data_IF_325693706506
#
_entry.id   IF_325693706506
#
_cell.length_a   1.000
_cell.length_b   1.000
_cell.length_c   1.000
_cell.angle_alpha   90.00
_cell.angle_beta   90.00
_cell.angle_gamma   90.00
#
_symmetry.space_group_name_H-M   'P 1'
#
loop_
_entity.id
_entity.type
_entity.pdbx_description
1 polymer ?
#
# COMPACT_ATOMS: atom_id res chain seq x y z
N UNK A 1 -14.76 -4.52 3.95
CA UNK A 1 -13.18 -3.63 4.14
C UNK A 1 -13.19 -3.57 3.15
N UNK A 2 -12.43 -2.51 2.25
CA UNK A 2 -11.33 -1.87 1.11
C UNK A 2 -10.48 -2.14 1.51
N UNK A 3 -9.21 -2.76 0.93
CA UNK A 3 -7.63 -1.80 0.81
C UNK A 3 -7.62 -0.62 -0.37
N UNK A 4 -8.60 -0.36 -0.86
CA UNK A 4 -8.43 1.10 -1.69
C UNK A 4 -8.41 1.97 -0.69
N UNK A 5 -7.53 2.98 -1.38
CA UNK A 5 -7.04 4.34 -1.20
C UNK A 5 -7.68 5.59 -1.17
N UNK A 6 -8.77 5.36 -2.14
CA UNK A 6 -9.31 6.72 -2.73
C UNK A 6 -10.67 6.51 -2.89
N UNK A 7 -11.54 5.63 -2.30
CA UNK A 7 -12.68 4.94 -2.19
C UNK A 7 -14.07 5.03 -4.10
N UNK A 8 -12.90 5.16 -4.84
CA UNK A 8 -13.33 5.14 -5.88
C UNK A 8 -14.44 4.06 -6.29
N UNK A 9 -14.04 2.89 -5.65
CA UNK A 9 -14.92 1.75 -5.74
C UNK A 9 -16.34 1.95 -5.06
N UNK A 10 -16.23 2.54 -4.08
CA UNK A 10 -17.15 2.66 -3.57
C UNK A 10 -18.50 3.31 -3.82
N UNK A 11 -17.88 4.80 -4.80
CA UNK A 11 -18.64 5.32 -5.78
C UNK A 11 -18.41 4.90 -6.71
N UNK A 12 -18.26 3.97 -7.25
CA UNK A 12 -18.92 2.85 -8.26
C UNK A 12 -20.48 2.14 -7.89
N UNK A 13 -19.89 1.49 -7.11
CA UNK A 13 -20.58 0.52 -6.96
C UNK A 13 -22.11 0.79 -6.22
N UNK A 14 -22.02 2.17 -5.96
CA UNK A 14 -23.16 2.74 -5.41
C UNK A 14 -24.02 3.79 -6.54
N UNK A 15 -23.18 4.08 -7.78
CA UNK A 15 -23.50 4.67 -9.02
C UNK A 15 -24.54 3.19 -9.91
N UNK A 16 -23.92 2.12 -9.48
CA UNK A 16 -24.49 0.65 -10.26
C UNK A 16 -25.51 0.47 -9.76
N UNK A 17 -25.63 0.58 -8.49
CA UNK A 17 -26.75 -0.15 -7.41
C UNK A 17 -27.63 0.90 -7.34
N UNK A 18 -27.93 2.24 -7.87
CA UNK A 18 -28.30 3.45 -7.44
C UNK A 18 -29.25 3.43 -6.02
N UNK A 19 -27.85 3.23 -4.98
CA UNK A 19 -28.25 3.12 -3.73
C UNK A 19 -27.87 4.58 -3.09
N UNK A 20 -28.63 5.46 -2.60
CA UNK A 20 -28.02 6.95 -1.82
C UNK A 20 -26.98 6.83 -0.76
N UNK A 21 -27.40 5.66 -0.15
CA UNK A 21 -25.84 5.33 0.95
C UNK A 21 -25.19 4.00 0.73
N UNK A 22 -24.20 4.16 0.61
CA UNK A 22 -23.18 2.82 1.04
C UNK A 22 -22.19 3.31 1.96
N UNK A 23 -21.62 2.64 2.92
CA UNK A 23 -20.74 2.93 3.74
C UNK A 23 -19.55 2.51 3.40
N UNK A 24 -18.45 2.71 3.51
CA UNK A 24 -16.97 2.19 3.43
C UNK A 24 -15.87 2.32 4.13
N UNK A 25 -16.00 1.33 4.77
CA UNK A 25 -14.77 1.05 5.57
C UNK A 25 -13.13 0.40 4.99
N UNK A 26 -12.39 1.66 4.89
CA UNK A 26 -11.05 1.58 5.09
C UNK A 26 -9.84 1.22 5.76
N UNK A 27 -8.72 0.21 5.38
CA UNK A 27 -7.30 0.17 6.21
C UNK A 27 -7.24 2.22 6.26
N UNK A 28 -6.84 1.93 5.32
CA UNK A 28 -6.53 4.09 5.30
C UNK A 28 -7.31 4.64 4.20
N UNK A 29 -7.55 5.94 3.95
CA UNK A 29 -8.27 6.61 3.17
C UNK A 29 -6.80 7.76 2.79
N UNK A 30 -6.80 8.06 1.35
CA UNK A 30 -5.72 9.00 1.08
C UNK A 30 -6.54 10.49 0.70
N UNK A 31 -7.67 10.10 0.14
CA UNK A 31 -8.40 11.05 -0.48
C UNK A 31 -9.70 10.20 -0.69
N UNK A 32 -10.86 11.10 -0.95
CA UNK A 32 -12.15 10.56 -1.46
C UNK A 32 -12.28 11.44 -2.64
N UNK A 33 -13.51 10.88 -3.59
CA UNK A 33 -13.97 11.15 -4.66
C UNK A 33 -14.50 12.60 -4.80
N UNK A 34 -14.55 13.69 -5.94
CA UNK A 34 -14.85 14.34 -6.08
C UNK A 34 -16.42 14.45 -5.65
N UNK A 35 -17.40 15.51 -4.87
CA UNK A 35 -18.99 15.74 -4.56
C UNK A 35 -19.18 14.22 -4.24
N UNK A 36 -18.36 13.60 -3.10
CA UNK A 36 -18.97 12.61 -2.43
C UNK A 36 -19.45 12.90 -1.26
N UNK A 37 -20.15 12.40 -0.55
CA UNK A 37 -20.47 12.52 0.90
C UNK A 37 -19.19 12.13 1.86
N UNK A 38 -18.67 12.86 2.61
CA UNK A 38 -17.72 12.54 3.17
C UNK A 38 -17.67 11.22 4.28
N UNK A 39 -19.39 11.72 5.09
CA UNK A 39 -19.65 10.74 5.79
C UNK A 39 -19.91 9.56 5.62
N UNK A 40 -20.09 8.78 4.36
CA UNK A 40 -20.25 7.41 4.14
C UNK A 40 -18.66 7.32 3.62
N UNK A 41 -17.30 7.62 4.04
CA UNK A 41 -16.35 7.14 4.11
C UNK A 41 -15.45 7.22 5.38
N UNK A 42 -14.81 5.39 5.92
CA UNK A 42 -14.00 5.43 7.20
C UNK A 42 -13.04 5.41 7.16
N UNK A 43 -11.97 5.41 7.35
CA UNK A 43 -10.64 5.29 7.59
C UNK A 43 -10.58 4.93 8.69
N UNK A 44 -9.52 3.56 8.85
CA UNK A 44 -8.95 3.61 10.45
C UNK A 44 -7.65 3.99 10.40
N UNK A 45 -6.51 4.03 9.81
CA UNK A 45 -5.53 3.85 9.93
C UNK A 45 -4.78 5.08 10.09
N UNK A 46 -4.96 6.11 8.75
CA UNK A 46 -5.19 7.05 8.52
C UNK A 46 -6.76 7.45 7.29
N UNK A 47 -6.74 8.90 7.69
CA UNK A 47 -8.17 9.34 7.76
C UNK A 47 -8.15 11.07 7.54
N UNK A 48 -7.38 11.47 6.71
CA UNK A 48 -7.46 13.07 6.08
C UNK A 48 -8.63 13.57 6.62
N UNK A 49 -10.06 13.22 6.26
CA UNK A 49 -11.69 13.60 6.46
C UNK A 49 -11.54 14.26 8.82
N UNK A 50 -10.75 13.04 9.15
CA UNK A 50 -10.98 13.41 10.44
C UNK A 50 -9.36 13.35 10.74
N UNK A 51 -8.71 14.20 10.24
CA UNK A 51 -7.10 14.80 10.72
C UNK A 51 -6.09 13.64 11.60
N UNK A 52 -6.53 12.49 10.83
CA UNK A 52 -5.60 11.49 11.11
C UNK A 52 -4.58 11.51 9.06
N UNK A 53 -3.58 11.92 9.66
CA UNK A 53 -2.67 12.10 8.64
C UNK A 53 -2.04 10.91 7.92
N UNK A 54 -1.82 10.78 6.72
CA UNK A 54 -1.18 9.53 5.89
C UNK A 54 -0.06 9.54 6.72
N UNK A 55 0.79 8.52 7.10
CA UNK A 55 1.87 7.87 7.15
C UNK A 55 3.11 8.07 6.11
N UNK A 56 4.01 8.91 6.27
CA UNK A 56 4.81 8.87 5.22
C UNK A 56 6.18 7.49 4.77
N UNK A 57 6.00 6.53 5.87
CA UNK A 57 6.49 5.48 6.05
C UNK A 57 5.86 4.20 5.65
N UNK A 58 4.49 4.47 5.04
CA UNK A 58 3.75 3.47 5.30
C UNK A 58 3.76 3.22 3.26
N UNK A 59 4.62 1.82 3.13
CA UNK A 59 4.15 1.44 1.61
C UNK A 59 2.43 0.57 1.30
N UNK A 60 1.94 1.17 0.32
CA UNK A 60 0.35 0.34 0.35
C UNK A 60 0.58 -0.87 -0.78
N UNK A 61 1.58 -1.08 -1.43
CA UNK A 61 2.02 -1.92 -1.99
C UNK A 61 2.73 -3.29 -1.50
N UNK A 62 3.73 -3.06 -0.56
CA UNK A 62 4.09 -4.15 0.45
C UNK A 62 2.62 -4.35 1.37
N UNK A 63 1.31 -3.73 2.13
CA UNK A 63 0.14 -4.03 2.77
C UNK A 63 -0.27 -4.55 2.06
N UNK A 64 -0.80 -4.33 0.42
CA UNK A 64 -1.40 -5.26 -0.35
C UNK A 64 -0.48 -6.42 -1.15
N UNK A 65 0.15 -6.81 -0.89
CA UNK A 65 1.00 -7.83 -1.89
C UNK A 65 1.02 -8.61 -0.29
N UNK A 66 0.74 -8.66 0.71
CA UNK A 66 0.75 -9.43 1.87
C UNK A 66 -0.99 -9.63 2.21
N UNK A 67 -1.74 -8.88 2.13
CA UNK A 67 -3.13 -8.60 2.42
C UNK A 67 -3.89 -8.48 1.34
N UNK A 68 -3.74 -9.42 0.52
CA UNK A 68 -4.46 -10.10 -0.89
C UNK A 68 -4.89 -11.66 -0.92
N UNK A 69 -5.70 -11.75 -1.68
CA UNK A 69 -6.57 -13.00 -2.16
C UNK A 69 -5.52 -13.90 -2.69
N UNK A 70 -5.38 -15.30 -2.34
CA UNK A 70 -3.96 -16.47 -3.13
C UNK A 70 -4.57 -16.87 -4.36
N UNK A 71 -5.79 -16.00 -4.87
CA UNK A 71 -6.42 -16.34 -6.26
C UNK A 71 -5.59 -14.74 -7.16
N UNK A 72 -5.73 -14.88 -8.74
CA UNK A 72 -5.56 -13.79 -9.13
C UNK A 72 -6.75 -12.48 -8.94
N UNK A 73 -6.04 -11.30 -9.63
CA UNK A 73 -7.23 -10.11 -9.54
C UNK A 73 -8.75 -10.61 -9.99
N UNK A 74 -9.74 -10.34 -9.54
CA UNK A 74 -10.94 -10.18 -9.88
C UNK A 74 -11.20 -9.59 -11.09
N UNK A 75 -11.86 -10.07 -12.45
CA UNK A 75 -12.25 -8.70 -13.97
C UNK A 75 -13.26 -9.29 -14.64
N UNK A 76 -14.30 -10.03 -13.51
CA UNK A 76 -15.79 -10.21 -13.77
C UNK A 76 -16.34 -11.11 -13.05
N UNK A 77 -17.17 -11.43 -13.14
CA UNK A 77 -17.97 -12.19 -12.39
C UNK A 77 -19.26 -13.16 -13.47
N UNK A 78 -19.57 -14.26 -13.16
CA UNK A 78 -19.88 -15.29 -13.68
C UNK A 78 -21.16 -15.78 -12.83
N UNK A 79 -22.70 -15.91 -13.24
CA UNK A 79 -24.00 -16.86 -12.39
C UNK A 79 -23.59 -18.55 -12.75
N UNK A 80 -23.69 -18.85 -11.66
CA UNK A 80 -23.82 -20.49 -11.51
C UNK A 80 -24.29 -21.01 -10.29
N UNK A 81 -25.43 -21.16 -10.80
CA UNK A 81 -26.55 -21.55 -10.22
C UNK A 81 -27.15 -21.16 -8.82
N UNK A 82 -27.42 -19.64 -9.14
CA UNK A 82 -27.58 -18.67 -8.79
C UNK A 82 -26.76 -18.11 -7.28
N UNK A 83 -25.33 -17.81 -8.20
CA UNK A 83 -24.63 -17.77 -7.49
C UNK A 83 -23.15 -17.03 -8.06
N UNK A 84 -22.86 -15.63 -8.09
CA UNK A 84 -21.86 -15.30 -8.56
C UNK A 84 -20.89 -15.26 -7.85
N UNK A 85 -19.62 -15.89 -9.20
CA UNK A 85 -18.62 -16.63 -9.42
C UNK A 85 -17.52 -15.85 -9.65
N UNK A 86 -16.51 -14.96 -9.18
CA UNK A 86 -15.53 -14.24 -9.58
C UNK A 86 -14.61 -14.91 -10.61
N UNK A 87 -14.54 -14.31 -11.81
CA UNK A 87 -13.74 -14.74 -12.72
C UNK A 87 -12.69 -14.03 -12.44
N UNK A 88 -10.89 -14.63 -12.46
CA UNK A 88 -10.13 -14.06 -12.22
C UNK A 88 -8.80 -13.82 -13.66
N UNK A 89 -7.93 -13.32 -13.69
CA UNK A 89 -7.03 -13.19 -14.80
C UNK A 89 -5.69 -14.10 -14.97
N UNK A 90 -5.74 -14.28 -13.24
CA UNK A 90 -4.77 -15.87 -13.66
C UNK A 90 -5.48 -16.80 -12.74
N UNK A 91 -5.09 -18.42 -12.32
CA UNK A 91 -5.32 -19.16 -11.66
C UNK A 91 -4.83 -18.95 -10.83
N UNK A 92 -3.80 -18.53 -10.25
CA UNK A 92 -3.33 -18.53 -8.86
C UNK A 92 -2.34 -17.25 -8.84
N UNK A 93 -2.24 -16.12 -7.59
CA UNK A 93 -1.44 -15.36 -7.57
C UNK A 93 -0.08 -15.91 -7.15
N UNK A 94 1.13 -14.81 -7.55
CA UNK A 94 2.52 -15.69 -7.94
C UNK A 94 2.90 -15.57 -5.98
N UNK A 95 2.08 -14.97 -5.54
CA UNK A 95 2.96 -14.57 -3.66
C UNK A 95 1.53 -15.70 -3.16
N UNK A 96 1.25 -16.63 -3.38
CA UNK A 96 -0.02 -17.70 -3.18
C UNK A 96 0.92 -18.06 -1.82
N UNK A 97 1.75 -18.91 -2.26
CA UNK A 97 2.51 -20.15 -0.85
C UNK A 97 2.73 -18.44 0.54
N UNK A 98 3.05 -17.61 0.45
CA UNK A 98 3.21 -16.71 1.66
C UNK A 98 2.01 -15.81 2.15
N UNK A 99 0.90 -15.73 0.90
CA UNK A 99 -0.32 -15.46 1.42
C UNK A 99 -1.02 -16.72 2.18
N UNK A 100 -1.32 -17.74 1.88
CA UNK A 100 -1.91 -19.04 2.41
C UNK A 100 -1.70 -19.14 3.89
N UNK A 101 -0.02 -18.85 3.89
CA UNK A 101 0.62 -18.96 5.55
C UNK A 101 0.00 -17.83 6.34
N UNK A 102 0.04 -16.49 5.71
CA UNK A 102 -0.70 -15.48 6.53
C UNK A 102 -1.96 -15.68 7.17
N UNK A 103 -2.71 -16.37 6.04
CA UNK A 103 -4.11 -17.03 6.25
C UNK A 103 -4.18 -17.23 7.47
N UNK A 104 -2.77 -18.97 7.61
CA UNK A 104 -3.19 -19.42 8.86
C UNK A 104 -2.59 -18.98 10.25
N UNK A 105 -1.94 -17.81 9.74
CA UNK A 105 -1.42 -17.48 11.03
C UNK A 105 -2.15 -16.16 11.52
N UNK A 106 -2.82 -16.01 10.50
CA UNK A 106 -4.33 -14.38 11.16
C UNK A 106 -5.35 -15.46 11.75
N UNK A 107 -5.54 -16.68 11.27
CA UNK A 107 -6.88 -17.53 11.86
C UNK A 107 -6.61 -18.10 13.10
N UNK A 108 -5.37 -18.64 13.63
CA UNK A 108 -4.24 -19.16 15.02
C UNK A 108 -4.51 -17.57 15.31
N UNK A 109 -4.02 -16.32 15.31
CA UNK A 109 -4.28 -15.22 15.98
C UNK A 109 -5.66 -14.85 16.30
N UNK A 110 -6.44 -15.21 15.69
CA UNK A 110 -8.07 -14.63 16.04
C UNK A 110 -8.50 -15.39 16.93
N UNK A 111 -8.04 -17.08 16.98
CA UNK A 111 -8.39 -18.23 17.63
C UNK A 111 -8.01 -17.99 19.02
N UNK A 112 -6.56 -17.42 19.17
CA UNK A 112 -6.35 -17.33 20.31
C UNK A 112 -6.57 -15.83 20.95
N UNK A 113 -7.44 -15.10 20.40
CA UNK A 113 -8.03 -13.32 21.04
C UNK A 113 -9.08 -13.29 21.17
N UNK A 114 -9.99 -14.34 20.67
CA UNK A 114 -11.54 -14.67 20.48
C UNK A 114 -12.51 -13.90 21.57
N UNK A 115 -11.61 -14.55 23.07
CA UNK A 115 -12.24 -14.07 24.41
C UNK A 115 -11.82 -13.09 24.89
N UNK A 116 -10.88 -11.85 24.14
CA UNK A 116 -10.74 -11.01 25.13
C UNK A 116 -11.09 -9.70 24.44
N UNK A 117 -11.44 -9.20 24.93
CA UNK A 117 -12.02 -7.85 24.31
C UNK A 117 -10.74 -6.36 23.62
N UNK A 118 -10.55 -7.12 22.39
CA UNK A 118 -9.27 -6.22 21.75
C UNK A 118 -9.72 -4.90 21.56
N UNK A 119 -9.75 -4.10 21.54
CA UNK A 119 -9.83 -2.87 20.76
C UNK A 119 -8.94 -2.15 19.95
N UNK A 120 -8.84 -2.46 18.48
CA UNK A 120 -8.11 -1.89 17.58
C UNK A 120 -7.44 -0.37 17.71
N UNK A 121 -6.50 -0.39 17.86
CA UNK A 121 -5.54 0.79 18.48
C UNK A 121 -4.86 1.55 17.00
N UNK A 122 -5.06 2.66 16.71
CA UNK A 122 -4.07 3.25 15.55
C UNK A 122 -2.63 2.88 15.98
N UNK A 123 -2.38 3.31 17.02
CA UNK A 123 -1.04 2.94 17.82
C UNK A 123 -0.89 2.07 17.97
N UNK A 124 -1.16 1.07 18.59
CA UNK A 124 -0.89 -0.16 18.50
C UNK A 124 -0.02 -0.75 16.93
N UNK A 125 -1.31 -0.60 16.02
CA UNK A 125 -1.02 -0.58 14.05
C UNK A 125 0.16 0.03 14.08
N UNK A 126 0.80 1.06 14.42
CA UNK A 126 1.41 2.41 13.86
C UNK A 126 2.90 1.92 14.65
N UNK A 127 2.72 0.83 16.07
CA UNK A 127 4.40 0.67 16.62
C UNK A 127 4.85 -0.99 15.52
N UNK A 128 3.54 -1.82 15.28
CA UNK A 128 3.89 -2.81 14.64
C UNK A 128 4.28 -2.29 13.09
N UNK A 129 3.92 -1.73 12.01
CA UNK A 129 3.90 -1.72 10.88
C UNK A 129 5.25 -0.38 10.70
N UNK A 130 5.26 0.63 11.76
CA UNK A 130 6.66 1.51 11.35
C UNK A 130 7.86 0.94 11.43
N UNK A 131 8.03 -0.32 12.43
CA UNK A 131 9.37 -0.84 12.25
C UNK A 131 9.89 -1.13 10.96
N UNK A 132 8.81 -2.12 10.32
CA UNK A 132 8.65 -2.73 9.52
C UNK A 132 8.67 -1.82 7.90
N UNK A 133 8.03 -1.37 7.96
CA UNK A 133 8.08 -0.36 7.01
C UNK A 133 9.27 0.62 6.63
N UNK A 134 9.56 1.42 7.57
CA UNK A 134 10.48 2.29 7.98
C UNK A 134 11.99 2.11 7.90
N UNK A 135 12.07 0.77 8.62
CA UNK A 135 13.54 0.52 9.12
C UNK A 135 13.64 -1.16 8.80
N UNK A 136 13.58 -1.52 8.12
CA UNK A 136 13.38 -3.19 8.02
C UNK A 136 14.81 -3.40 8.52
N UNK A 137 14.81 -4.73 9.17
CA UNK A 137 15.92 -5.71 9.04
C UNK A 137 16.14 -6.53 7.62
N UNK A 138 17.05 -6.77 7.25
CA UNK A 138 17.72 -7.76 6.17
C UNK A 138 16.96 -8.96 6.40
N UNK A 139 16.02 -9.42 7.07
CA UNK A 139 15.59 -10.84 7.49
C UNK A 139 13.84 -10.44 6.74
N UNK A 140 13.57 -9.11 7.32
CA UNK A 140 12.00 -8.83 7.05
C UNK A 140 12.23 -8.58 5.36
N UNK A 141 13.29 -8.06 4.50
CA UNK A 141 13.46 -7.62 3.51
C UNK A 141 13.76 -8.77 2.66
N UNK A 142 14.47 -10.00 2.86
CA UNK A 142 14.11 -11.62 2.06
C UNK A 142 12.78 -12.08 2.13
N UNK A 143 12.36 -11.96 3.68
CA UNK A 143 11.17 -12.50 3.56
C UNK A 143 9.63 -11.79 2.66
N UNK A 144 9.80 -10.67 2.86
CA UNK A 144 8.53 -9.45 2.18
C UNK A 144 9.13 -8.67 0.85
N UNK A 145 10.42 -8.67 0.77
CA UNK A 145 10.87 -7.88 -0.12
C UNK A 145 10.76 -8.62 -1.80
N UNK A 146 10.55 -9.85 -2.02
CA UNK A 146 10.64 -10.60 -2.93
C UNK A 146 9.11 -10.66 -3.51
N UNK A 147 8.44 -10.10 -2.34
CA UNK A 147 6.62 -9.93 -2.85
C UNK A 147 6.76 -9.78 -4.40
N UNK A 148 5.97 -9.91 -5.01
CA UNK A 148 5.94 -9.46 -6.76
C UNK A 148 4.13 -8.72 -6.45
N UNK A 149 3.93 -7.31 -6.93
CA UNK A 149 3.03 -6.99 -7.62
C UNK A 149 3.57 -6.20 -8.57
N UNK A 150 1.89 -5.90 -9.18
CA UNK A 150 1.44 -4.64 -10.71
C UNK A 150 1.07 -3.30 -10.26
N UNK A 151 2.00 -2.49 -10.82
CA UNK A 151 1.02 -0.87 -10.62
C UNK A 151 0.38 -1.07 -12.03
N UNK A 152 0.15 -1.85 -13.13
CA UNK A 152 -0.59 -2.20 -13.98
C UNK A 152 -2.55 -2.65 -13.64
N UNK A 153 -3.04 -2.15 -14.17
CA UNK A 153 -4.65 -2.86 -14.20
C UNK A 153 -4.57 -4.28 -14.56
N UNK A 154 -3.56 -4.42 -15.43
CA UNK A 154 -3.58 -5.59 -16.30
C UNK A 154 -2.19 -6.48 -15.30
N UNK A 155 -2.13 -7.79 -15.00
CA UNK A 155 -0.76 -7.90 -13.95
C UNK A 155 0.28 -8.39 -15.06
N UNK A 156 0.26 -7.47 -16.27
CA UNK A 156 1.62 -8.27 -17.26
C UNK A 156 2.74 -7.64 -16.65
N UNK A 157 3.31 -6.81 -15.53
CA UNK A 157 4.47 -6.31 -15.32
C UNK A 157 4.50 -6.52 -13.98
N UNK A 158 4.55 -7.42 -13.67
CA UNK A 158 5.17 -8.36 -12.35
C UNK A 158 6.27 -7.61 -11.52
N UNK A 159 7.01 -6.72 -10.47
CA UNK A 159 7.65 -5.98 -9.90
C UNK A 159 8.06 -6.83 -8.20
N UNK A 160 8.85 -7.04 -7.67
CA UNK A 160 9.47 -7.05 -6.35
C UNK A 160 9.07 -5.84 -5.88
N UNK A 161 8.71 -6.06 -4.52
CA UNK A 161 8.12 -5.15 -4.04
C UNK A 161 9.41 -4.08 -3.11
N UNK A 162 10.33 -4.63 -2.88
CA UNK A 162 11.94 -4.32 -2.44
C UNK A 162 12.61 -4.46 -3.92
N UNK A 163 12.45 -3.49 -5.15
CA UNK A 163 13.64 -3.93 -6.35
C UNK A 163 14.71 -3.93 -5.74
N UNK A 164 15.64 -4.33 -6.74
CA UNK A 164 17.12 -4.82 -6.78
C UNK A 164 17.30 -3.82 -7.20
N UNK A 165 18.05 -3.02 -6.48
CA UNK A 165 18.62 -1.22 -7.05
C UNK A 165 20.28 -1.41 -6.39
N UNK A 166 21.18 -0.80 -7.72
CA UNK A 166 22.24 -0.61 -7.82
C UNK A 166 22.73 0.53 -6.24
N UNK A 167 24.18 0.70 -6.17
CA UNK A 167 25.00 1.99 -5.43
C UNK A 167 24.03 3.16 -6.19
N UNK A 168 24.09 3.41 -7.42
CA UNK A 168 24.10 4.47 -8.27
C UNK A 168 22.09 4.48 -8.36
N UNK A 169 21.68 4.37 -8.46
CA UNK A 169 20.21 4.54 -8.16
C UNK A 169 19.81 4.35 -6.75
N UNK A 170 20.10 3.71 -5.74
CA UNK A 170 19.68 4.73 -4.58
C UNK A 170 20.60 5.94 -4.20
N UNK A 171 21.33 6.24 -5.02
CA UNK A 171 22.04 7.50 -4.47
C UNK A 171 21.00 8.70 -5.65
N UNK A 172 20.40 8.31 -6.23
CA UNK A 172 19.64 8.85 -7.27
C UNK A 172 17.92 9.37 -6.57
N UNK A 173 17.69 8.24 -5.61
CA UNK A 173 16.42 8.24 -4.49
C UNK A 173 16.52 8.89 -3.38
N UNK A 174 17.88 9.59 -3.26
CA UNK A 174 18.58 10.47 -2.16
C UNK A 174 17.61 12.00 -2.67
N UNK A 175 17.20 12.83 -1.58
CA UNK A 175 15.99 13.66 -1.60
C UNK A 175 16.55 14.86 -2.73
N UNK A 176 17.80 15.65 -2.48
CA UNK A 176 18.26 16.68 -3.37
C UNK A 176 18.33 16.05 -4.90
N UNK A 177 19.29 15.15 -4.75
CA UNK A 177 19.32 14.16 -5.92
C UNK A 177 18.09 13.72 -6.75
N UNK A 178 17.31 13.30 -6.62
CA UNK A 178 16.13 13.00 -6.64
C UNK A 178 15.01 13.76 -7.71
N UNK A 179 14.94 15.47 -6.08
CA UNK A 179 14.45 16.59 -6.61
C UNK A 179 14.89 16.97 -8.04
N UNK A 180 16.08 17.21 -7.85
CA UNK A 180 16.87 17.70 -9.01
C UNK A 180 17.04 16.97 -10.59
N UNK A 181 16.58 15.64 -10.73
CA UNK A 181 16.57 14.84 -11.93
C UNK A 181 15.19 15.23 -12.03
N UNK A 182 13.92 14.98 -11.27
CA UNK A 182 12.72 15.10 -11.12
C UNK A 182 12.11 16.97 -12.43
N UNK A 183 13.17 17.69 -11.60
CA UNK A 183 12.94 19.45 -12.30
C UNK A 183 13.91 19.14 -13.22
N UNK A 184 14.58 18.16 -14.26
CA UNK A 184 15.40 18.18 -15.31
C UNK A 184 17.02 18.70 -15.08
N UNK A 185 17.49 19.27 -14.04
CA UNK A 185 18.84 19.77 -14.26
C UNK A 185 19.72 18.52 -14.15
N UNK A 186 19.49 17.46 -13.59
CA UNK A 186 19.98 16.03 -14.13
C UNK A 186 19.92 15.10 -14.61
N UNK A 187 19.97 14.59 -15.87
CA UNK A 187 19.53 13.93 -16.94
C UNK A 187 20.09 12.28 -16.48
N UNK A 188 18.99 11.79 -15.59
CA UNK A 188 19.47 10.64 -14.78
C UNK A 188 17.89 9.86 -14.51
N UNK A 189 17.71 8.48 -14.87
CA UNK A 189 16.86 7.83 -14.56
C UNK A 189 16.42 7.56 -13.31
N UNK A 190 15.53 7.66 -12.62
CA UNK A 190 14.84 7.07 -11.18
C UNK A 190 14.11 5.86 -11.31
N UNK A 191 14.68 5.01 -11.11
CA UNK A 191 14.04 3.73 -11.02
C UNK A 191 13.44 3.32 -9.93
N UNK A 192 12.26 3.30 -9.93
CA UNK A 192 11.04 3.27 -8.39
C UNK A 192 11.36 1.87 -8.08
N UNK A 193 11.02 1.72 -6.79
CA UNK A 193 10.41 0.41 -6.10
C UNK A 193 9.29 1.02 -4.82
N UNK A 194 8.78 0.11 -5.15
CA UNK A 194 7.09 0.56 -4.00
C UNK A 194 7.66 -0.08 -2.48
N UNK A 195 8.72 -0.39 -2.09
CA UNK A 195 9.20 -0.59 -1.06
C UNK A 195 10.71 0.07 -0.87
N UNK A 196 10.85 1.29 -1.20
CA UNK A 196 12.45 2.31 -0.96
C UNK A 196 13.18 1.46 0.33
N UNK A 197 12.39 1.78 1.47
CA UNK A 197 13.11 1.42 2.50
C UNK A 197 13.79 -0.30 2.36
N UNK A 198 13.25 -1.12 1.91
CA UNK A 198 13.61 -2.29 1.99
C UNK A 198 15.02 -2.56 0.73
N UNK A 199 14.35 -1.95 -0.45
CA UNK A 199 15.80 -1.21 -1.45
C UNK A 199 16.90 -1.20 -1.14
N UNK A 200 16.99 -0.69 -0.07
CA UNK A 200 17.78 0.28 0.80
C UNK A 200 18.50 -0.37 1.84
N UNK A 201 17.73 -1.27 1.97
CA UNK A 201 17.96 -2.18 3.26
C UNK A 201 19.05 -3.58 2.30
N UNK A 202 18.67 -3.60 1.23
CA UNK A 202 18.78 -4.62 0.37
C UNK A 202 20.57 -4.67 0.26
N UNK A 203 20.17 -3.63 -0.19
CA UNK A 203 21.61 -3.16 -0.84
C UNK A 203 22.65 -3.40 0.13
N UNK A 204 22.49 -2.56 1.26
CA UNK A 204 23.39 -2.88 2.43
C UNK A 204 24.12 -1.33 2.68
N UNK A 205 24.20 -0.59 1.44
CA UNK A 205 25.03 -0.35 1.86
C UNK A 205 24.19 2.03 2.04
N UNK A 206 25.29 2.40 3.03
CA UNK A 206 25.17 3.73 3.35
C UNK A 206 23.79 3.85 3.76
N UNK A 207 23.05 2.85 4.92
CA UNK A 207 21.56 2.51 4.66
C UNK A 207 21.18 3.64 5.50
N UNK A 208 21.53 3.89 6.43
CA UNK A 208 21.29 5.26 7.30
C UNK A 208 20.77 6.12 6.61
N UNK A 209 21.89 6.67 5.69
CA UNK A 209 21.77 7.69 5.08
C UNK A 209 20.89 7.72 4.24
N UNK A 210 20.47 7.07 3.49
CA UNK A 210 20.34 6.27 2.23
C UNK A 210 18.39 6.66 2.97
N UNK A 211 17.80 5.88 4.01
CA UNK A 211 16.84 6.17 5.01
C UNK A 211 16.16 7.05 5.49
N UNK A 212 16.88 7.73 5.69
CA UNK A 212 17.16 9.52 6.56
C UNK A 212 16.39 10.49 4.86
N UNK A 213 17.17 9.88 4.21
CA UNK A 213 16.92 11.05 2.70
C UNK A 213 15.97 10.30 2.07
N UNK A 214 15.24 9.08 2.04
CA UNK A 214 13.75 8.81 1.18
C UNK A 214 12.59 9.47 2.46
N UNK A 215 12.65 9.19 3.39
CA UNK A 215 12.08 9.90 4.41
C UNK A 215 11.92 11.18 4.65
N UNK A 216 12.77 12.30 4.19
CA UNK A 216 12.96 13.65 3.80
C UNK A 216 11.78 13.75 3.01
N UNK A 217 12.03 13.36 1.51
CA UNK A 217 11.72 12.98 0.23
C UNK A 217 10.15 12.56 0.02
N UNK A 218 9.89 11.53 0.79
CA UNK A 218 8.22 11.36 1.12
C UNK A 218 7.53 12.49 1.99
N UNK A 219 8.43 12.79 3.09
CA UNK A 219 7.54 14.26 3.60
C UNK A 219 7.53 15.17 3.01
N UNK A 220 8.40 15.77 1.77
CA UNK A 220 8.10 16.68 1.00
C UNK A 220 7.09 16.59 0.19
N UNK A 221 7.00 15.28 -0.47
CA UNK A 221 6.03 14.93 -1.40
C UNK A 221 4.56 14.67 -0.52
N UNK A 222 4.51 14.41 0.40
CA UNK A 222 3.75 14.92 1.55
C UNK A 222 3.05 16.61 1.40
N UNK A 223 3.96 16.96 1.99
CA UNK A 223 3.21 18.64 2.17
C UNK A 223 3.24 19.10 1.27
N UNK A 224 3.98 19.04 -0.30
CA UNK A 224 3.35 19.76 -1.48
C UNK A 224 2.10 19.23 -2.20
N UNK A 225 1.30 18.01 -1.98
CA UNK A 225 -0.05 17.44 -2.05
C UNK A 225 -1.12 18.11 -1.40
N UNK A 226 -0.39 18.21 -0.01
CA UNK A 226 -1.47 18.53 0.73
C UNK A 226 -2.05 20.37 0.72
N UNK A 227 -0.47 20.75 0.38
CA UNK A 227 -0.81 22.35 0.03
C UNK A 227 -1.76 22.00 -1.32
N UNK A 228 -1.76 21.82 -2.44
CA UNK A 228 -2.11 21.48 -3.59
C UNK A 228 -3.69 21.05 -3.75
N UNK A 229 -3.95 20.25 -2.37
CA UNK A 229 -5.40 20.18 -2.23
C UNK A 229 -6.34 21.39 -1.93
N UNK A 230 -5.59 21.97 -0.64
CA UNK A 230 -6.13 23.41 -0.12
C UNK A 230 -6.15 24.80 -0.85
N UNK A 231 -5.80 24.40 -1.72
CA UNK A 231 -5.59 25.67 -3.28
C UNK A 231 -6.54 25.50 -4.19
N UNK A 232 -7.19 24.25 -4.17
CA UNK A 232 -8.50 23.43 -5.06
C UNK A 232 -9.67 23.87 -4.49
#
# INVERSE_FOLDING_TARGET
>A
MDSGWVGTLQQTIRHLTQKERIDGFYFGLYEIPKDENSSMYHGFYFDPLRGLDRKSYFSNCLFEAVFTAPEGMTVGYECQNERYIPITDMEENPNKPIILENIELLKSYISSIQNYDIKGSVTFVEQLLKPLMARPTMYEVEEFGDLLFSDDVLEGNLKKVAAELTHEEIVNQRFLRKTLIMIGVLKREIHESAWIEGSIVRLGESVDRSLRSAKKYKKFVYIRKRIQMRTR
#
